data_IF_932874344367
#
_entry.id   IF_932874344367
#
_cell.length_a   1.000
_cell.length_b   1.000
_cell.length_c   1.000
_cell.angle_alpha   90.00
_cell.angle_beta   90.00
_cell.angle_gamma   90.00
#
_symmetry.space_group_name_H-M   'P 1'
#
loop_
_entity.id
_entity.type
_entity.pdbx_description
1 polymer ?
#
# COMPACT_ATOMS: atom_id res chain seq x y z
N UNK A 1 14.92 0.09 24.51
CA UNK A 1 13.60 -0.92 24.89
C UNK A 1 12.79 -1.08 23.96
N UNK A 2 13.03 -1.79 23.25
CA UNK A 2 12.18 -1.87 22.14
C UNK A 2 10.58 -2.08 22.14
N UNK A 3 9.54 -1.62 21.74
CA UNK A 3 8.38 -1.17 21.89
C UNK A 3 8.39 -2.80 20.87
N UNK A 4 7.61 -3.85 21.39
CA UNK A 4 7.83 -4.82 20.11
C UNK A 4 6.12 -4.66 19.74
N UNK A 5 6.11 -4.86 18.28
CA UNK A 5 4.59 -4.16 17.50
C UNK A 5 4.37 -5.61 18.67
N UNK A 6 2.27 -4.97 18.69
CA UNK A 6 1.64 -5.99 18.58
C UNK A 6 1.87 -6.94 17.91
N UNK A 7 1.26 -8.30 18.27
CA UNK A 7 1.21 -9.66 17.53
C UNK A 7 -0.13 -9.52 16.53
N UNK A 8 0.05 -9.55 15.27
CA UNK A 8 -1.59 -9.15 14.36
C UNK A 8 -2.39 -10.23 15.00
N UNK A 9 -3.31 -11.06 16.03
CA UNK A 9 -3.52 -11.40 16.80
C UNK A 9 -4.50 -10.75 17.48
N UNK A 10 -3.76 -10.14 18.26
CA UNK A 10 -4.07 -9.17 19.05
C UNK A 10 -4.68 -7.60 18.45
N UNK A 11 -3.98 -7.11 17.33
CA UNK A 11 -5.13 -6.06 16.66
C UNK A 11 -6.46 -7.06 16.22
N UNK A 12 -6.23 -8.35 15.31
CA UNK A 12 -7.39 -8.71 14.74
C UNK A 12 -8.64 -8.72 15.86
N UNK A 13 -8.02 -8.84 17.21
CA UNK A 13 -9.35 -9.21 18.30
C UNK A 13 -9.50 -7.48 18.27
N UNK A 14 -8.77 -6.37 18.55
CA UNK A 14 -8.83 -5.42 18.80
C UNK A 14 -10.09 -4.23 17.74
N UNK A 15 -9.88 -4.90 16.17
CA UNK A 15 -9.95 -4.74 15.74
C UNK A 15 -11.71 -5.03 15.45
N UNK A 16 -11.73 -6.48 15.55
CA UNK A 16 -13.60 -6.76 15.74
C UNK A 16 -14.07 -6.37 16.75
N UNK A 17 -13.53 -5.98 17.88
CA UNK A 17 -13.77 -5.17 18.96
C UNK A 17 -14.50 -4.06 18.52
N UNK A 18 -13.73 -3.19 18.15
CA UNK A 18 -14.01 -1.63 17.63
C UNK A 18 -14.81 -1.62 16.65
N UNK A 19 -14.96 -2.74 15.32
CA UNK A 19 -16.07 -2.80 14.70
C UNK A 19 -17.30 -3.09 14.97
N UNK A 20 -17.58 -3.99 16.29
CA UNK A 20 -19.18 -4.07 16.82
C UNK A 20 -19.28 -2.80 17.57
N UNK A 21 -18.51 -2.47 18.26
CA UNK A 21 -18.79 -1.11 18.96
C UNK A 21 -19.14 -0.33 17.60
N UNK A 22 -18.71 0.29 17.07
CA UNK A 22 -19.16 0.90 16.03
C UNK A 22 -20.20 0.71 15.55
N UNK A 23 -20.71 -0.47 14.84
CA UNK A 23 -21.80 -1.20 14.34
C UNK A 23 -23.01 -0.75 15.33
N UNK A 24 -22.73 -1.15 16.72
CA UNK A 24 -23.58 -1.19 17.68
C UNK A 24 -23.86 0.59 17.60
N UNK A 25 -23.23 1.47 17.91
CA UNK A 25 -23.32 2.91 18.19
C UNK A 25 -24.27 3.60 16.32
N UNK A 26 -24.13 2.90 15.42
CA UNK A 26 -24.43 3.49 14.12
C UNK A 26 -25.88 2.69 14.08
N UNK A 27 -26.24 1.89 14.95
CA UNK A 27 -27.64 1.53 15.28
C UNK A 27 -28.89 2.34 15.76
N UNK A 28 -27.87 3.06 17.05
CA UNK A 28 -28.65 3.48 18.55
C UNK A 28 -28.78 4.96 17.63
N UNK A 29 -28.82 5.39 16.83
CA UNK A 29 -29.42 7.13 15.97
C UNK A 29 -30.64 6.89 15.69
N UNK A 30 -31.40 5.69 15.40
CA UNK A 30 -32.36 5.33 14.63
C UNK A 30 -33.55 5.20 16.10
N UNK A 31 -32.87 4.59 16.69
CA UNK A 31 -33.97 4.32 17.78
C UNK A 31 -33.53 5.80 19.02
N UNK A 32 -32.32 6.23 18.49
CA UNK A 32 -32.54 7.95 19.27
C UNK A 32 -33.74 8.44 18.31
N UNK A 33 -33.85 8.95 17.33
CA UNK A 33 -34.36 9.51 16.05
C UNK A 33 -35.56 9.41 16.75
N UNK A 34 -36.30 7.97 16.57
CA UNK A 34 -38.23 7.66 17.22
C UNK A 34 -38.16 7.95 18.42
N UNK A 35 -37.49 8.03 20.05
CA UNK A 35 -37.91 8.33 21.27
C UNK A 35 -37.89 10.11 20.78
N UNK A 36 -36.97 10.68 20.12
CA UNK A 36 -37.06 12.62 20.14
C UNK A 36 -38.50 12.69 19.17
N UNK A 37 -38.16 11.98 18.07
CA UNK A 37 -40.21 12.54 17.44
C UNK A 37 -40.89 12.31 17.78
N UNK A 38 -41.18 11.35 19.13
CA UNK A 38 -42.19 10.11 19.82
C UNK A 38 -42.09 12.19 21.02
N UNK A 39 -41.27 12.05 21.54
CA UNK A 39 -41.02 13.65 22.67
C UNK A 39 -41.37 14.94 22.30
N UNK A 40 -40.83 14.92 20.72
CA UNK A 40 -41.37 16.43 19.97
C UNK A 40 -43.41 16.25 20.15
N UNK A 41 -43.96 15.08 19.89
CA UNK A 41 -45.51 14.47 19.83
C UNK A 41 -45.86 15.42 21.35
N UNK A 42 -45.25 14.46 22.23
CA UNK A 42 -45.86 14.89 23.46
C UNK A 42 -45.46 16.18 23.93
N UNK A 43 -44.96 17.17 23.74
CA UNK A 43 -44.33 18.94 23.46
C UNK A 43 -43.67 18.94 24.86
N UNK A 44 -42.58 17.72 24.83
CA UNK A 44 -41.63 17.95 25.90
C UNK A 44 -40.36 18.37 25.74
N UNK A 45 -40.05 19.58 25.66
CA UNK A 45 -38.90 20.32 25.07
C UNK A 45 -37.60 19.61 25.74
N UNK A 46 -37.57 19.23 27.30
CA UNK A 46 -36.41 19.47 28.00
C UNK A 46 -36.18 17.61 27.77
N UNK A 47 -37.04 17.01 27.57
CA UNK A 47 -36.60 15.67 27.11
C UNK A 47 -35.55 15.62 25.44
N UNK A 48 -36.16 16.51 24.73
CA UNK A 48 -35.81 16.76 23.22
C UNK A 48 -33.95 17.36 23.42
N UNK A 49 -34.10 18.06 23.95
CA UNK A 49 -32.76 19.12 24.63
C UNK A 49 -31.75 17.91 25.08
N UNK A 50 -32.23 16.76 26.04
CA UNK A 50 -31.10 16.01 26.47
C UNK A 50 -31.35 15.01 25.58
N UNK A 51 -32.16 14.35 24.77
CA UNK A 51 -32.08 13.66 23.79
C UNK A 51 -30.77 14.32 22.46
N UNK A 52 -30.81 15.28 21.90
CA UNK A 52 -30.28 16.09 21.29
C UNK A 52 -28.42 15.82 21.83
N UNK A 53 -28.30 16.30 22.47
CA UNK A 53 -27.46 16.40 23.47
C UNK A 53 -26.43 14.70 23.86
N UNK A 54 -27.57 14.04 24.09
CA UNK A 54 -26.84 12.41 23.85
C UNK A 54 -26.38 12.03 22.32
N UNK A 55 -27.46 12.68 21.13
CA UNK A 55 -26.88 11.91 20.11
C UNK A 55 -25.75 12.72 19.59
N UNK A 56 -25.81 13.80 20.19
CA UNK A 56 -24.09 14.61 19.79
C UNK A 56 -23.01 13.81 20.38
N UNK A 57 -22.93 13.14 21.34
CA UNK A 57 -21.79 12.87 22.22
C UNK A 57 -21.87 11.13 21.17
N UNK A 58 -22.78 10.63 21.39
CA UNK A 58 -22.91 9.68 20.37
C UNK A 58 -22.18 9.53 19.08
N UNK A 59 -22.44 10.50 18.11
CA UNK A 59 -21.56 10.94 17.00
C UNK A 59 -19.75 11.08 17.38
N UNK A 60 -19.80 11.94 18.10
CA UNK A 60 -18.46 11.54 18.91
C UNK A 60 -17.79 10.88 19.13
N UNK A 61 -18.16 9.47 20.27
CA UNK A 61 -17.45 8.35 20.09
C UNK A 61 -17.70 7.43 18.90
N UNK A 62 -18.92 7.64 18.18
CA UNK A 62 -19.08 6.83 16.85
C UNK A 62 -17.36 7.55 15.81
N UNK A 63 -17.19 8.06 15.71
CA UNK A 63 -16.35 9.15 15.01
C UNK A 63 -14.84 8.37 15.56
N UNK A 64 -14.92 8.47 16.57
CA UNK A 64 -13.63 8.37 17.63
C UNK A 64 -13.31 6.39 17.54
N UNK A 65 -14.67 5.84 17.39
CA UNK A 65 -14.74 4.19 17.02
C UNK A 65 -13.99 3.96 15.48
N UNK A 66 -14.85 5.18 14.83
CA UNK A 66 -14.39 4.85 12.62
C UNK A 66 -12.68 5.10 13.09
N UNK A 67 -12.19 6.35 13.45
CA UNK A 67 -10.74 6.68 13.27
C UNK A 67 -9.71 5.69 13.82
N UNK A 68 -10.12 5.05 15.26
CA UNK A 68 -9.33 3.96 15.55
C UNK A 68 -9.77 2.60 14.81
N UNK A 69 -10.80 2.52 14.23
CA UNK A 69 -10.44 1.26 13.35
C UNK A 69 -9.99 1.18 12.04
N UNK A 70 -9.83 2.73 11.21
CA UNK A 70 -8.94 2.92 10.56
C UNK A 70 -7.62 2.86 11.12
N UNK A 71 -7.00 3.45 12.45
CA UNK A 71 -5.32 3.40 12.75
C UNK A 71 -5.47 1.99 12.97
N UNK A 72 -5.76 0.87 13.73
CA UNK A 72 -6.04 -0.92 13.59
C UNK A 72 -6.12 -1.64 12.59
N UNK A 73 -6.59 -0.93 11.16
CA UNK A 73 -6.36 -1.77 10.21
C UNK A 73 -5.34 -1.15 9.60
N UNK A 74 -4.49 0.31 9.84
CA UNK A 74 -3.23 0.55 9.05
C UNK A 74 -2.08 -0.32 9.72
N UNK A 75 -1.80 -0.69 11.39
CA UNK A 75 -1.14 -1.20 11.99
C UNK A 75 -1.30 -2.99 11.58
N UNK A 76 -2.61 -2.97 11.29
CA UNK A 76 -2.90 -4.62 11.14
C UNK A 76 -1.79 -4.72 9.48
N UNK A 77 -2.24 -4.14 8.39
CA UNK A 77 -1.45 -4.21 7.14
C UNK A 77 -0.01 -3.94 7.56
N UNK A 78 0.46 -2.71 8.56
CA UNK A 78 2.04 -2.84 8.21
C UNK A 78 2.48 -4.11 9.02
N UNK A 79 1.28 -4.69 10.00
CA UNK A 79 2.21 -6.15 10.49
C UNK A 79 1.99 -7.52 9.60
N UNK A 80 1.03 -7.15 8.87
CA UNK A 80 0.67 -8.25 7.89
C UNK A 80 1.62 -8.38 6.38
N UNK A 81 2.06 -7.01 6.02
CA UNK A 81 3.22 -6.33 5.04
C UNK A 81 4.63 -6.55 5.33
N UNK A 82 4.72 -7.26 6.19
CA UNK A 82 6.37 -6.99 6.44
C UNK A 82 7.52 -7.55 5.51
N UNK A 83 7.15 -6.73 4.29
CA UNK A 83 7.93 -6.42 2.89
C UNK A 83 8.05 -4.63 2.82
N UNK A 84 7.53 -3.83 3.59
CA UNK A 84 6.99 -2.66 3.22
C UNK A 84 7.85 -2.31 4.62
N UNK A 85 8.91 -0.92 4.00
CA UNK A 85 9.82 -0.29 5.56
C UNK A 85 8.95 0.57 6.03
N UNK A 86 8.69 0.74 7.54
CA UNK A 86 8.21 1.51 8.65
C UNK A 86 8.47 2.82 7.45
N UNK A 87 9.67 3.15 6.78
CA UNK A 87 10.01 4.70 6.43
C UNK A 87 9.05 5.09 5.22
N UNK A 88 8.72 4.21 4.12
CA UNK A 88 8.09 3.89 2.89
C UNK A 88 6.86 3.87 3.57
N UNK A 89 6.15 3.42 4.31
CA UNK A 89 4.91 3.18 5.18
C UNK A 89 4.69 4.74 5.44
N UNK A 90 5.48 5.38 6.42
CA UNK A 90 5.15 6.64 6.86
C UNK A 90 4.96 7.52 5.45
N UNK A 91 6.04 7.46 4.61
CA UNK A 91 6.25 8.01 3.15
C UNK A 91 4.73 8.48 2.75
N UNK A 92 3.93 7.00 2.29
CA UNK A 92 2.42 7.00 1.95
C UNK A 92 1.66 7.30 2.84
N UNK A 93 1.82 7.35 4.03
CA UNK A 93 0.86 7.42 4.75
C UNK A 93 0.63 9.21 4.66
N UNK A 94 1.86 9.70 4.40
CA UNK A 94 1.83 11.00 4.81
C UNK A 94 0.94 11.91 3.17
N UNK A 95 1.57 11.08 2.12
CA UNK A 95 1.18 11.18 0.74
C UNK A 95 -0.36 11.32 0.84
N UNK A 96 -0.86 10.16 1.47
CA UNK A 96 -2.16 9.87 1.54
C UNK A 96 -2.96 11.09 2.22
N UNK A 97 -2.75 11.46 3.90
CA UNK A 97 -2.99 12.52 4.74
C UNK A 97 -2.89 13.90 3.42
N UNK A 98 -1.84 14.14 2.92
CA UNK A 98 -1.74 15.29 2.13
C UNK A 98 -2.95 15.33 0.86
N UNK A 99 -3.37 14.40 0.33
CA UNK A 99 -4.55 14.48 -0.81
C UNK A 99 -5.59 14.55 -0.22
N UNK A 100 -6.26 13.59 1.03
CA UNK A 100 -7.03 13.63 2.16
C UNK A 100 -7.48 15.18 2.47
N UNK A 101 -8.35 16.18 1.79
CA UNK A 101 -8.32 16.96 1.90
C UNK A 101 -9.54 17.18 3.10
N UNK A 102 -10.57 16.05 3.52
CA UNK A 102 -11.27 16.40 3.83
C UNK A 102 -11.33 15.53 5.37
N UNK A 103 -10.14 15.12 5.02
CA UNK A 103 -9.45 13.82 6.82
C UNK A 103 -10.37 12.74 7.08
N UNK A 104 -11.56 12.85 5.87
CA UNK A 104 -12.52 11.47 6.28
C UNK A 104 -11.57 10.06 6.47
N UNK A 105 -10.13 9.83 6.27
CA UNK A 105 -9.43 8.75 6.10
C UNK A 105 -9.84 8.07 4.63
N UNK A 106 -10.28 8.49 3.66
CA UNK A 106 -10.49 7.55 2.69
C UNK A 106 -10.56 8.59 1.71
N UNK A 107 -9.72 8.44 0.22
CA UNK A 107 -8.92 9.15 -0.65
C UNK A 107 -10.62 8.96 -1.65
N UNK A 108 -11.21 10.33 -2.13
CA UNK A 108 -12.42 10.00 -3.69
C UNK A 108 -11.44 9.54 -4.64
N UNK A 109 -11.72 9.34 -5.57
CA UNK A 109 -11.32 8.97 -6.75
C UNK A 109 -10.56 10.35 -7.49
N UNK A 110 -10.96 11.46 -6.88
CA UNK A 110 -10.39 12.53 -7.76
C UNK A 110 -8.90 13.13 -7.08
N UNK A 111 -9.21 12.73 -5.83
CA UNK A 111 -8.10 12.71 -5.05
C UNK A 111 -6.36 11.84 -4.86
N UNK A 112 -7.44 10.45 -5.63
CA UNK A 112 -6.36 9.39 -6.07
C UNK A 112 -5.86 9.76 -6.58
N UNK A 113 -6.49 10.38 -7.68
CA UNK A 113 -6.28 10.39 -9.40
C UNK A 113 -5.15 11.56 -8.99
N UNK A 114 -4.99 12.50 -8.04
CA UNK A 114 -4.08 13.90 -8.46
C UNK A 114 -2.98 13.02 -7.36
N UNK A 115 -2.92 12.02 -6.24
CA UNK A 115 -2.00 11.33 -5.49
C UNK A 115 -0.75 10.52 -6.59
N UNK A 116 -1.70 10.03 -8.08
CA UNK A 116 -0.96 8.82 -8.67
C UNK A 116 -0.26 9.84 -9.61
N UNK A 117 -1.06 11.39 -10.15
CA UNK A 117 -0.18 12.32 -10.80
C UNK A 117 1.02 12.72 -10.38
N UNK A 118 0.55 12.75 -9.13
CA UNK A 118 2.16 13.12 -8.21
C UNK A 118 3.28 12.36 -8.24
N UNK A 119 3.06 10.96 -8.36
CA UNK A 119 3.48 9.73 -8.23
C UNK A 119 3.74 9.96 -9.87
N UNK A 120 3.81 10.78 -10.60
CA UNK A 120 3.88 10.62 -12.29
C UNK A 120 3.24 9.96 -13.33
N UNK A 121 2.19 9.18 -12.35
CA UNK A 121 1.01 8.07 -13.52
C UNK A 121 -0.18 8.32 -13.69
N UNK A 122 -0.49 8.67 -14.67
CA UNK A 122 -2.40 9.03 -15.05
C UNK A 122 -2.58 7.72 -15.12
N UNK A 123 -3.80 7.66 -14.57
CA UNK A 123 -4.48 6.95 -14.68
C UNK A 123 -5.92 7.30 -15.22
N UNK A 124 -6.75 6.23 -15.53
CA UNK A 124 -7.80 6.54 -16.19
C UNK A 124 -9.14 6.64 -15.12
N UNK A 125 -10.10 7.05 -14.82
CA UNK A 125 -11.06 7.32 -13.92
C UNK A 125 -12.15 6.38 -13.46
N UNK A 126 -11.85 5.23 -14.70
CA UNK A 126 -12.48 3.69 -14.77
C UNK A 126 -11.23 2.61 -13.90
N UNK A 127 -9.99 2.99 -13.72
CA UNK A 127 -8.87 2.28 -13.32
C UNK A 127 -8.98 2.82 -11.91
N UNK A 128 -8.78 3.94 -11.25
CA UNK A 128 -9.12 4.38 -10.34
C UNK A 128 -9.93 4.01 -9.67
N UNK A 129 -11.25 4.02 -10.43
CA UNK A 129 -12.52 3.43 -9.49
C UNK A 129 -12.55 1.93 -9.29
N UNK A 130 -11.63 0.84 -10.26
CA UNK A 130 -11.86 -0.20 -9.75
C UNK A 130 -10.75 -0.74 -8.67
N UNK A 131 -9.92 0.57 -7.99
CA UNK A 131 -8.97 0.23 -7.23
C UNK A 131 -9.67 0.84 -5.81
N UNK A 132 -10.99 1.62 -6.23
CA UNK A 132 -11.56 1.80 -4.86
C UNK A 132 -12.86 1.08 -4.81
N UNK A 133 -13.48 0.88 -3.36
CA UNK A 133 -14.87 0.06 -2.99
C UNK A 133 -15.65 1.26 -2.51
N UNK A 134 -16.78 1.62 -3.40
CA UNK A 134 -17.80 2.76 -3.31
C UNK A 134 -17.27 4.09 -3.50
N UNK A 135 -16.24 4.30 -4.07
CA UNK A 135 -16.28 5.62 -4.84
C UNK A 135 -15.15 6.35 -3.37
N UNK A 136 -14.77 5.40 -2.37
CA UNK A 136 -13.58 5.20 -1.24
C UNK A 136 -12.54 4.56 -1.52
N UNK A 137 -11.04 4.77 -1.18
CA UNK A 137 -9.89 4.20 -1.34
C UNK A 137 -9.43 4.54 -0.49
N UNK A 138 -9.61 3.31 0.53
CA UNK A 138 -8.93 3.10 1.83
C UNK A 138 -7.34 3.24 1.58
N UNK A 139 -6.65 4.18 2.83
CA UNK A 139 -5.26 4.03 2.87
C UNK A 139 -5.06 2.25 2.62
N UNK A 140 -5.21 1.24 3.16
CA UNK A 140 -4.63 -0.29 2.46
C UNK A 140 -4.52 -1.03 1.20
N UNK A 141 -5.88 0.14 0.74
CA UNK A 141 -6.07 -0.49 -0.68
C UNK A 141 -4.81 -0.05 -1.71
N UNK A 142 -4.77 1.31 -1.25
CA UNK A 142 -3.50 2.11 -2.11
C UNK A 142 -2.03 1.58 -1.48
N UNK A 143 -1.95 0.73 -0.89
CA UNK A 143 -0.52 0.45 -0.30
C UNK A 143 -0.67 -0.94 -1.02
N UNK A 144 -1.18 -1.51 -0.50
CA UNK A 144 -1.47 -2.98 -1.79
C UNK A 144 -1.11 -2.58 -3.18
N UNK A 145 -1.88 -2.08 -3.71
CA UNK A 145 -1.33 -0.87 -5.14
C UNK A 145 0.32 -0.66 -5.43
N UNK A 146 0.57 0.51 -4.32
CA UNK A 146 2.02 0.63 -4.46
C UNK A 146 3.01 -0.24 -4.18
N UNK A 147 2.51 -1.45 -3.90
CA UNK A 147 3.60 -2.49 -3.10
C UNK A 147 3.19 -3.60 -4.94
N UNK A 148 2.01 -4.23 -5.14
CA UNK A 148 2.23 -4.54 -6.25
C UNK A 148 3.15 -3.95 -7.73
N UNK A 149 3.20 -2.74 -7.62
CA UNK A 149 4.00 -1.75 -8.32
C UNK A 149 5.38 -1.95 -8.14
N UNK A 150 5.96 -2.03 -7.00
CA UNK A 150 7.27 -2.31 -6.92
C UNK A 150 7.69 -3.38 -7.04
N UNK A 151 6.39 -4.35 -6.53
CA UNK A 151 7.36 -6.25 -7.17
C UNK A 151 7.35 -6.08 -8.71
N UNK A 152 6.88 -5.56 -9.16
CA UNK A 152 7.18 -5.87 -11.23
C UNK A 152 8.46 -5.62 -11.44
N UNK A 153 9.28 -5.57 -10.70
CA UNK A 153 10.92 -5.50 -10.29
C UNK A 153 11.04 -7.07 -11.02
N UNK A 154 11.19 -7.45 -12.20
CA UNK A 154 11.38 -8.40 -13.13
C UNK A 154 11.86 -9.90 -12.51
N UNK A 155 10.68 -10.58 -12.16
CA UNK A 155 11.10 -12.04 -11.94
C UNK A 155 12.07 -13.02 -12.12
N UNK A 156 12.95 -13.67 -11.24
CA UNK A 156 14.50 -14.13 -11.11
C UNK A 156 14.70 -14.71 -12.88
N UNK A 157 13.54 -15.38 -12.98
CA UNK A 157 13.16 -16.17 -15.00
C UNK A 157 13.26 -14.70 -15.91
N UNK A 158 12.51 -13.69 -15.53
CA UNK A 158 12.91 -12.67 -16.87
C UNK A 158 13.86 -11.80 -16.94
N UNK A 159 14.50 -11.75 -15.87
CA UNK A 159 16.21 -11.16 -15.80
C UNK A 159 17.46 -12.26 -16.61
N UNK A 160 16.75 -13.76 -15.90
CA UNK A 160 17.64 -14.86 -16.50
C UNK A 160 17.49 -14.64 -17.80
N UNK A 161 16.12 -14.70 -18.45
CA UNK A 161 15.73 -14.32 -19.71
C UNK A 161 16.40 -14.05 -20.96
N UNK A 162 16.26 -12.13 -20.22
CA UNK A 162 17.13 -11.24 -20.54
C UNK A 162 18.88 -11.18 -21.21
N UNK A 163 19.63 -11.75 -19.82
CA UNK A 163 20.77 -12.19 -20.01
C UNK A 163 20.66 -13.12 -20.96
N UNK A 164 20.03 -13.83 -20.74
CA UNK A 164 20.29 -15.36 -21.41
C UNK A 164 20.29 -15.58 -23.37
N UNK A 165 19.12 -14.34 -23.66
CA UNK A 165 19.31 -13.85 -25.05
C UNK A 165 19.69 -12.84 -25.43
N UNK A 166 21.05 -12.11 -24.74
CA UNK A 166 22.16 -11.23 -24.99
C UNK A 166 23.28 -12.69 -25.19
N UNK A 167 23.77 -13.43 -23.83
CA UNK A 167 24.55 -14.84 -24.44
C UNK A 167 24.44 -15.72 -25.55
N UNK A 168 23.19 -15.35 -25.84
CA UNK A 168 22.88 -16.64 -26.78
C UNK A 168 23.40 -15.88 -28.37
N UNK A 169 23.81 -14.78 -28.83
CA UNK A 169 24.45 -14.09 -29.51
C UNK A 169 26.06 -14.57 -29.54
N UNK A 170 26.72 -14.18 -28.62
CA UNK A 170 28.47 -14.89 -28.80
C UNK A 170 28.39 -15.96 -28.08
N UNK A 171 27.94 -16.82 -27.76
CA UNK A 171 28.24 -17.74 -26.77
C UNK A 171 29.12 -17.67 -25.67
N UNK A 172 27.95 -16.68 -24.71
CA UNK A 172 28.14 -16.51 -23.24
C UNK A 172 27.99 -14.80 -23.18
N UNK A 173 27.82 -14.52 -21.89
CA UNK A 173 27.80 -13.02 -21.46
C UNK A 173 29.28 -11.93 -22.17
N UNK A 174 29.52 -11.73 -22.85
CA UNK A 174 30.66 -10.30 -23.22
C UNK A 174 31.03 -9.18 -22.91
N UNK A 175 31.90 -8.44 -22.60
CA UNK A 175 31.31 -7.16 -22.62
C UNK A 175 31.06 -6.39 -23.90
N UNK A 176 31.76 -6.74 -24.79
CA UNK A 176 30.99 -6.92 -26.06
C UNK A 176 29.46 -6.75 -26.44
N UNK A 177 28.80 -7.67 -25.66
CA UNK A 177 27.66 -7.88 -25.87
C UNK A 177 26.27 -7.42 -25.40
N UNK A 178 27.01 -7.20 -24.09
CA UNK A 178 26.69 -5.68 -23.17
C UNK A 178 26.76 -3.93 -23.82
N UNK A 179 27.50 -4.03 -24.75
CA UNK A 179 28.10 -2.55 -24.99
C UNK A 179 26.95 -2.54 -25.97
N UNK A 180 27.13 -3.95 -27.05
CA UNK A 180 26.25 -4.32 -28.21
C UNK A 180 24.40 -3.60 -27.78
N UNK A 181 24.09 -4.20 -26.70
CA UNK A 181 23.00 -4.15 -25.79
C UNK A 181 22.42 -2.51 -25.58
N UNK A 182 23.40 -1.41 -25.56
CA UNK A 182 23.57 -0.43 -25.17
C UNK A 182 23.21 -0.43 -23.76
N UNK A 183 24.19 -0.86 -22.93
CA UNK A 183 24.31 -0.73 -21.33
C UNK A 183 25.58 0.13 -21.27
N UNK A 184 25.39 0.85 -20.07
CA UNK A 184 26.29 2.07 -19.75
C UNK A 184 27.80 1.30 -19.69
N UNK A 185 28.86 2.16 -19.77
CA UNK A 185 29.78 1.82 -19.55
C UNK A 185 30.30 2.00 -17.58
N UNK A 186 29.20 2.08 -17.32
CA UNK A 186 29.61 2.30 -15.44
C UNK A 186 28.28 1.03 -14.94
N UNK A 187 27.69 0.55 -16.03
CA UNK A 187 26.42 -0.35 -15.29
C UNK A 187 27.46 -1.91 -15.51
N UNK A 188 28.52 -1.66 -17.18
CA UNK A 188 29.45 -3.20 -17.55
C UNK A 188 30.27 -3.37 -16.17
N UNK A 189 30.71 -2.23 -15.85
CA UNK A 189 31.82 -2.32 -14.86
C UNK A 189 31.34 -2.78 -13.53
N UNK A 190 29.99 -2.35 -13.33
CA UNK A 190 29.33 -3.07 -12.01
C UNK A 190 29.14 -4.34 -12.21
N UNK A 191 28.20 -4.83 -13.52
CA UNK A 191 28.35 -5.87 -14.01
C UNK A 191 29.41 -6.63 -14.05
N UNK A 192 30.39 -6.47 -14.42
CA UNK A 192 31.64 -7.14 -14.21
C UNK A 192 32.34 -7.53 -13.31
N UNK A 193 32.34 -6.97 -12.07
CA UNK A 193 32.61 -6.90 -10.81
C UNK A 193 31.78 -7.62 -10.09
N UNK A 194 30.41 -7.77 -9.91
CA UNK A 194 29.78 -8.75 -9.42
C UNK A 194 29.40 -10.16 -10.41
N UNK A 195 29.55 -10.28 -11.56
CA UNK A 195 29.88 -11.70 -11.86
C UNK A 195 31.01 -12.17 -12.35
N UNK A 196 30.91 -13.70 -12.05
CA UNK A 196 32.15 -14.35 -12.20
C UNK A 196 32.65 -14.55 -13.63
N UNK A 197 33.61 -13.88 -13.74
CA UNK A 197 34.42 -14.67 -14.61
C UNK A 197 34.50 -15.83 -15.55
N UNK A 198 33.88 -16.40 -16.72
CA UNK A 198 33.84 -18.07 -16.75
C UNK A 198 34.77 -18.02 -18.02
N UNK A 199 34.77 -19.21 -18.57
CA UNK A 199 35.92 -19.73 -19.59
C UNK A 199 35.44 -18.77 -21.14
N UNK A 200 36.77 -18.09 -21.61
CA UNK A 200 36.81 -17.86 -22.47
C UNK A 200 36.11 -18.38 -23.87
N UNK A 201 35.18 -17.51 -24.78
CA UNK A 201 34.38 -18.19 -25.44
C UNK A 201 35.40 -18.66 -26.67
N UNK A 202 34.60 -18.68 -28.27
CA UNK A 202 35.36 -19.13 -29.58
C UNK A 202 35.95 -18.05 -30.10
N UNK A 203 35.65 -17.02 -29.67
CA UNK A 203 36.41 -16.04 -29.91
C UNK A 203 37.69 -15.23 -29.11
N UNK A 204 37.87 -15.79 -27.99
CA UNK A 204 39.11 -15.54 -27.01
C UNK A 204 38.57 -14.60 -26.33
N UNK A 205 37.38 -14.26 -26.23
CA UNK A 205 36.35 -13.33 -24.89
C UNK A 205 36.56 -13.61 -23.88
N UNK A 206 36.32 -13.39 -23.35
CA UNK A 206 35.75 -13.68 -21.29
C UNK A 206 34.94 -13.67 -21.21
N UNK A 207 33.70 -14.89 -20.75
CA UNK A 207 32.33 -14.87 -20.65
C UNK A 207 32.11 -14.20 -19.49
N UNK A 208 30.83 -14.18 -19.12
CA UNK A 208 30.16 -13.90 -17.60
C UNK A 208 29.31 -14.63 -16.68
N UNK A 209 29.07 -14.93 -15.62
CA UNK A 209 28.18 -15.95 -15.50
C UNK A 209 27.13 -15.06 -14.77
N UNK A 210 26.00 -15.01 -15.20
CA UNK A 210 24.91 -14.06 -14.40
C UNK A 210 24.14 -14.84 -13.39
N UNK A 211 24.21 -16.40 -13.34
CA UNK A 211 22.87 -16.97 -12.51
C UNK A 211 23.53 -16.85 -10.95
N UNK A 212 24.95 -16.42 -10.53
CA UNK A 212 25.43 -16.14 -9.39
C UNK A 212 25.42 -14.95 -8.74
N UNK A 213 25.03 -13.17 -9.68
CA UNK A 213 24.90 -12.61 -9.36
C UNK A 213 23.23 -12.20 -9.00
N UNK A 214 22.22 -13.04 -10.46
CA UNK A 214 20.81 -13.10 -10.08
C UNK A 214 20.72 -13.79 -8.99
N UNK A 215 21.29 -14.65 -8.28
CA UNK A 215 20.89 -15.52 -7.22
C UNK A 215 20.99 -14.46 -6.23
N UNK A 216 22.21 -13.62 -5.98
CA UNK A 216 22.53 -12.85 -4.93
C UNK A 216 21.71 -11.69 -4.86
N UNK A 217 20.92 -11.31 -6.34
CA UNK A 217 19.81 -10.21 -5.93
C UNK A 217 18.35 -11.06 -5.62
N UNK A 218 18.17 -11.95 -5.39
CA UNK A 218 16.70 -12.38 -5.27
C UNK A 218 16.71 -12.97 -3.95
N UNK A 219 18.15 -13.32 -3.44
CA UNK A 219 17.86 -13.84 -1.94
C UNK A 219 17.81 -12.90 -0.99
#
# INVERSE_FOLDING_TARGET
MAKGLPETTDLEAQLQMWNAAATALAACPEECQAATSAALLTGDVDLVDRMRDVSIRLDSYLSECVSRTSTLEGQRLAADMGTVSEEQLAEWRELYNRFDKDHDGSLNTVELGALLTSLSEARTDDELKALCTDGKCAFPALVEYLKSRETDSHSKAEVAGAFASLAAEEGGLTVASLEKAGVTEDDIEFLVQRMEAGEPNEAGAVTYSFESLIESMFM
#
